data_IF_552019476104
#
_entry.id   IF_552019476104
#
_cell.length_a   1.000
_cell.length_b   1.000
_cell.length_c   1.000
_cell.angle_alpha   90.00
_cell.angle_beta   90.00
_cell.angle_gamma   90.00
#
_symmetry.space_group_name_H-M   'P 1'
#
loop_
_entity.id
_entity.type
_entity.pdbx_description
1 polymer ?
#
# COMPACT_ATOMS: atom_id res chain seq x y z
N UNK A 1 4.51 21.42 -7.06
CA UNK A 1 3.39 20.61 -8.35
C UNK A 1 3.84 19.23 -8.39
N UNK A 2 3.04 18.05 -9.42
CA UNK A 2 3.41 16.98 -9.94
C UNK A 2 3.65 17.47 -11.73
N UNK A 3 4.91 16.59 -12.10
CA UNK A 3 5.29 16.83 -13.66
C UNK A 3 3.98 16.42 -14.07
N UNK A 4 3.28 16.99 -15.38
CA UNK A 4 2.40 16.70 -16.06
C UNK A 4 1.24 17.76 -15.73
N UNK A 5 1.16 18.26 -14.64
CA UNK A 5 -0.08 19.02 -13.89
C UNK A 5 -1.28 18.25 -14.02
N UNK A 6 -2.17 18.14 -14.35
CA UNK A 6 -3.34 17.89 -14.02
C UNK A 6 -3.74 16.49 -14.91
N UNK A 7 -2.89 16.23 -15.75
CA UNK A 7 -3.15 14.99 -16.59
C UNK A 7 -1.73 13.80 -15.73
N UNK A 8 -0.63 14.27 -15.49
CA UNK A 8 0.33 13.81 -14.25
C UNK A 8 -0.34 13.48 -12.75
N UNK A 9 -1.47 14.45 -12.27
CA UNK A 9 -2.16 14.11 -11.13
C UNK A 9 -3.00 12.83 -11.30
N UNK A 10 -3.98 12.88 -12.38
CA UNK A 10 -4.97 11.53 -12.67
C UNK A 10 -4.06 10.61 -13.06
N UNK A 11 -2.82 10.79 -13.93
CA UNK A 11 -1.73 9.30 -14.10
C UNK A 11 -1.63 9.06 -12.70
N UNK A 12 -1.18 9.46 -11.67
CA UNK A 12 -0.69 9.03 -10.03
C UNK A 12 -1.97 8.81 -9.43
N UNK A 13 -2.96 9.13 -9.44
CA UNK A 13 -4.12 8.49 -8.94
C UNK A 13 -4.85 7.52 -9.49
N UNK A 14 -4.43 7.22 -10.62
CA UNK A 14 -5.01 6.01 -11.33
C UNK A 14 -4.03 4.90 -11.28
N UNK A 15 -2.72 5.18 -11.20
CA UNK A 15 -1.67 4.11 -10.62
C UNK A 15 -1.52 4.13 -8.93
N UNK A 16 -2.25 4.93 -8.89
CA UNK A 16 -2.97 4.35 -7.04
C UNK A 16 -3.75 3.40 -6.84
N UNK A 17 -4.79 3.56 -7.46
CA UNK A 17 -6.06 2.82 -7.69
C UNK A 17 -5.83 1.33 -8.15
N UNK A 18 -5.08 1.36 -9.19
CA UNK A 18 -4.74 -0.19 -9.89
C UNK A 18 -4.03 -1.22 -8.92
N UNK A 19 -3.49 -0.29 -7.84
CA UNK A 19 -2.43 -1.56 -7.11
C UNK A 19 -3.64 -2.53 -6.39
N UNK A 20 -4.76 -1.83 -5.86
CA UNK A 20 -5.98 -2.75 -5.40
C UNK A 20 -5.92 -4.46 -6.20
N UNK A 21 -5.28 -4.38 -7.77
CA UNK A 21 -5.06 -5.47 -7.80
C UNK A 21 -3.90 -6.38 -7.71
N UNK A 22 -2.81 -5.99 -6.19
CA UNK A 22 -2.08 -6.68 -6.13
C UNK A 22 -1.83 -7.55 -5.21
N UNK A 23 -2.84 -7.49 -4.31
CA UNK A 23 -3.54 -8.65 -3.72
C UNK A 23 -4.19 -9.79 -4.34
N UNK A 24 -4.93 -9.06 -5.23
CA UNK A 24 -5.76 -10.58 -5.92
C UNK A 24 -5.14 -11.32 -6.91
N UNK A 25 -3.79 -10.29 -7.66
CA UNK A 25 -3.08 -11.86 -8.74
C UNK A 25 -2.25 -11.47 -7.38
N UNK A 26 -1.64 -11.60 -6.30
CA UNK A 26 -0.68 -12.44 -5.59
C UNK A 26 -1.26 -14.00 -4.89
N UNK A 27 -2.47 -13.60 -4.47
CA UNK A 27 -3.36 -14.68 -3.98
C UNK A 27 -3.76 -15.46 -4.49
N UNK A 28 -4.19 -15.05 -6.09
CA UNK A 28 -5.10 -15.88 -6.60
C UNK A 28 -4.32 -16.52 -7.83
N UNK A 29 -3.06 -16.00 -8.47
CA UNK A 29 -2.23 -15.99 -9.75
C UNK A 29 -0.78 -16.34 -9.10
N UNK A 30 -0.27 -15.64 -7.93
CA UNK A 30 1.09 -15.93 -7.48
C UNK A 30 1.33 -17.33 -8.05
N UNK A 31 1.40 -18.73 -7.81
CA UNK A 31 1.74 -19.75 -7.88
C UNK A 31 2.25 -19.37 -9.75
N UNK A 32 1.09 -19.31 -10.16
CA UNK A 32 1.40 -19.83 -11.82
C UNK A 32 2.63 -18.41 -12.31
N UNK A 33 2.30 -17.43 -11.63
CA UNK A 33 2.79 -16.03 -11.86
C UNK A 33 4.94 -16.61 -11.48
N UNK A 34 5.06 -16.92 -10.38
CA UNK A 34 6.07 -17.46 -9.51
C UNK A 34 6.69 -18.87 -10.54
N UNK A 35 5.74 -19.80 -10.75
CA UNK A 35 6.58 -20.92 -11.59
C UNK A 35 7.21 -20.87 -12.96
N UNK A 36 6.68 -19.39 -13.69
CA UNK A 36 7.40 -19.10 -15.11
C UNK A 36 8.48 -18.63 -15.03
N UNK A 37 9.21 -18.94 -13.78
CA UNK A 37 10.62 -18.43 -13.08
C UNK A 37 10.85 -19.58 -12.17
N UNK A 38 10.39 -20.53 -11.76
CA UNK A 38 10.64 -21.99 -10.98
C UNK A 38 11.05 -21.32 -9.71
N UNK A 39 9.93 -20.06 -8.91
CA UNK A 39 10.33 -19.52 -7.88
C UNK A 39 8.98 -19.51 -7.27
N UNK A 40 9.03 -19.75 -5.72
CA UNK A 40 7.97 -19.42 -4.89
C UNK A 40 7.08 -18.00 -4.87
N UNK A 41 6.24 -17.79 -4.60
CA UNK A 41 5.73 -16.58 -4.86
C UNK A 41 6.65 -15.77 -4.06
N UNK A 42 6.71 -16.08 -2.91
CA UNK A 42 7.65 -15.00 -1.92
C UNK A 42 8.64 -14.72 -2.77
N UNK A 43 9.41 -15.48 -2.95
CA UNK A 43 11.04 -15.54 -3.86
C UNK A 43 10.93 -14.11 -4.69
N UNK A 44 9.20 -14.85 -5.58
CA UNK A 44 9.24 -13.96 -6.54
C UNK A 44 8.73 -12.24 -6.51
N UNK A 45 7.88 -12.00 -5.49
CA UNK A 45 7.80 -10.62 -4.79
C UNK A 45 9.26 -9.95 -4.23
N UNK A 46 10.06 -10.97 -3.68
CA UNK A 46 11.20 -10.26 -3.39
C UNK A 46 11.84 -10.41 -4.36
N UNK A 47 12.40 -10.79 -5.63
CA UNK A 47 13.14 -10.65 -6.56
C UNK A 47 12.35 -9.02 -7.06
N UNK A 48 11.24 -9.15 -7.46
CA UNK A 48 10.61 -7.69 -8.10
C UNK A 48 10.90 -6.42 -7.19
N UNK A 49 10.63 -6.82 -6.13
CA UNK A 49 11.35 -5.57 -4.83
C UNK A 49 12.51 -5.15 -4.82
N UNK A 50 13.76 -6.52 -5.24
CA UNK A 50 14.79 -5.96 -5.44
C UNK A 50 14.86 -5.14 -6.82
N UNK A 51 13.99 -5.98 -7.66
CA UNK A 51 14.22 -4.93 -9.52
C UNK A 51 13.88 -3.59 -9.02
N UNK A 52 13.04 -2.95 -8.10
CA UNK A 52 12.50 -2.11 -8.02
C UNK A 52 13.38 -1.05 -7.13
N UNK A 53 13.95 -1.38 -6.14
CA UNK A 53 15.47 -0.83 -5.41
C UNK A 53 16.22 -0.44 -6.74
N UNK A 54 16.79 -1.29 -7.52
CA UNK A 54 17.65 -1.48 -8.40
C UNK A 54 17.25 0.15 -9.52
N UNK A 55 16.13 0.05 -10.10
CA UNK A 55 15.51 0.87 -10.39
C UNK A 55 15.37 2.33 -10.08
N UNK A 56 14.72 2.28 -9.38
CA UNK A 56 14.73 3.60 -8.18
C UNK A 56 16.72 4.11 -8.02
N UNK A 57 17.09 3.62 -7.56
CA UNK A 57 18.65 3.37 -7.72
C UNK A 57 19.15 4.43 -8.98
N UNK A 58 18.80 3.73 -9.88
CA UNK A 58 19.18 4.13 -11.33
C UNK A 58 18.19 4.99 -11.53
N UNK A 59 17.13 5.57 -11.31
CA UNK A 59 16.38 6.90 -11.10
C UNK A 59 17.04 7.98 -10.84
N UNK A 60 17.39 7.66 -9.47
CA UNK A 60 18.17 8.95 -8.32
C UNK A 60 19.24 8.94 -9.04
N UNK A 61 20.35 8.14 -9.75
CA UNK A 61 21.16 8.46 -10.16
C UNK A 61 21.62 9.05 -11.36
N UNK A 62 20.34 9.21 -12.39
CA UNK A 62 20.13 10.02 -13.50
C UNK A 62 19.22 10.78 -13.34
N UNK A 63 18.45 11.47 -11.79
CA UNK A 63 17.86 12.11 -11.47
C UNK A 63 16.72 12.23 -12.64
N UNK A 64 16.04 10.95 -13.00
CA UNK A 64 15.15 11.09 -13.97
C UNK A 64 13.60 11.42 -13.18
N UNK A 65 12.78 12.15 -13.47
CA UNK A 65 11.18 12.74 -12.92
C UNK A 65 10.54 11.57 -13.93
N UNK A 66 9.81 10.76 -13.63
CA UNK A 66 8.54 10.46 -14.40
C UNK A 66 7.33 11.26 -14.07
N UNK A 67 6.41 11.09 -15.47
CA UNK A 67 5.14 11.66 -14.97
C UNK A 67 4.10 11.49 -13.72
N UNK A 68 3.85 12.23 -13.53
CA UNK A 68 3.38 11.99 -12.24
C UNK A 68 3.91 12.10 -10.82
N UNK A 69 5.54 12.44 -11.16
CA UNK A 69 6.35 12.41 -9.51
C UNK A 69 5.96 13.97 -9.37
N UNK A 70 6.74 14.11 -8.10
CA UNK A 70 6.92 15.73 -7.64
C UNK A 70 8.29 15.93 -8.12
N UNK A 71 9.17 17.50 -8.66
CA UNK A 71 10.33 17.74 -8.83
C UNK A 71 11.30 16.87 -8.22
N UNK A 72 11.00 17.01 -6.57
CA UNK A 72 12.03 17.16 -5.80
C UNK A 72 12.21 15.61 -5.65
N UNK A 73 11.25 14.54 -6.10
CA UNK A 73 11.67 13.11 -6.02
C UNK A 73 12.77 12.76 -7.07
N UNK A 74 13.11 13.64 -8.23
CA UNK A 74 14.60 13.71 -8.93
C UNK A 74 15.80 13.25 -8.15
N UNK A 75 15.76 13.39 -6.58
CA UNK A 75 16.70 13.44 -5.47
C UNK A 75 16.24 12.68 -4.84
N UNK A 76 15.26 12.30 -4.28
CA UNK A 76 15.25 11.06 -3.01
C UNK A 76 14.33 10.11 -3.25
N UNK A 77 13.82 9.33 -2.88
CA UNK A 77 13.36 7.83 -2.79
C UNK A 77 11.54 8.99 -2.91
N UNK A 78 10.85 8.14 -4.30
CA UNK A 78 9.90 8.41 -4.73
C UNK A 78 9.13 8.18 -4.41
N UNK A 79 7.62 8.80 -3.78
CA UNK A 79 6.25 8.35 -3.50
C UNK A 79 6.31 7.07 -3.97
N UNK A 80 6.61 6.42 -5.26
CA UNK A 80 5.86 5.50 -6.02
C UNK A 80 6.84 3.95 -5.49
N UNK A 81 8.13 4.30 -5.50
CA UNK A 81 9.16 3.77 -4.53
C UNK A 81 9.15 3.02 -3.13
N UNK A 82 8.30 4.18 -2.62
CA UNK A 82 8.65 3.74 -0.97
C UNK A 82 7.04 2.84 -0.68
N UNK A 83 5.95 3.41 -1.74
CA UNK A 83 4.79 2.45 -1.91
C UNK A 83 5.11 0.95 -1.77
N UNK A 84 5.52 0.76 -3.15
CA UNK A 84 5.86 -0.66 -3.61
C UNK A 84 6.85 -1.68 -2.66
N UNK A 85 8.05 -0.57 -2.22
CA UNK A 85 8.31 -1.65 -0.97
C UNK A 85 7.43 -2.04 0.32
N UNK A 86 6.59 -1.38 0.77
CA UNK A 86 5.59 -1.12 1.44
C UNK A 86 4.75 -2.13 1.67
N UNK A 87 4.44 -2.36 0.16
CA UNK A 87 3.12 -3.15 -0.37
C UNK A 87 4.53 -4.71 -0.52
N UNK A 88 5.78 -4.75 -0.90
CA UNK A 88 6.26 -6.04 -0.95
C UNK A 88 6.28 -6.83 0.15
N UNK A 89 6.88 -5.57 1.11
CA UNK A 89 7.09 -6.03 2.44
C UNK A 89 5.59 -6.58 3.18
N UNK A 90 4.58 -6.21 2.93
CA UNK A 90 3.31 -6.85 3.26
C UNK A 90 2.94 -7.91 2.73
N UNK A 91 3.29 -7.83 1.82
CA UNK A 91 2.99 -9.51 1.02
C UNK A 91 4.10 -10.50 1.64
N UNK A 92 5.06 -10.29 1.63
CA UNK A 92 5.99 -11.42 2.51
C UNK A 92 6.10 -11.24 3.91
N UNK A 93 5.61 -10.64 4.20
CA UNK A 93 5.79 -10.64 6.21
C UNK A 93 4.57 -10.88 6.77
N UNK A 94 3.24 -10.81 6.33
CA UNK A 94 2.23 -10.40 6.55
C UNK A 94 1.45 -11.93 6.26
N UNK A 95 1.28 -12.41 8.18
CA UNK A 95 0.56 -13.56 8.58
C UNK A 95 -0.42 -14.21 7.53
N UNK A 96 -0.57 -15.20 6.93
CA UNK A 96 -1.38 -15.69 6.06
C UNK A 96 -2.62 -16.66 6.48
N UNK A 97 -3.70 -16.66 6.36
CA UNK A 97 -4.45 -18.04 6.48
C UNK A 97 -3.97 -19.12 6.13
N UNK A 98 -3.93 -20.14 6.84
CA UNK A 98 -3.36 -21.63 6.61
C UNK A 98 -4.82 -22.42 6.63
N UNK A 99 -5.79 -22.21 6.42
CA UNK A 99 -7.03 -21.97 6.25
C UNK A 99 -8.13 -21.59 4.93
N UNK A 100 -7.28 -20.88 4.34
CA UNK A 100 -8.20 -20.94 3.10
C UNK A 100 -7.04 -20.73 1.88
N UNK A 101 -7.24 -20.81 1.19
CA UNK A 101 -6.91 -21.10 -0.76
C UNK A 101 -7.47 -19.37 -1.19
N UNK A 102 -6.59 -18.91 -2.39
CA UNK A 102 -6.81 -17.92 -2.84
C UNK A 102 -6.92 -16.41 -2.00
N UNK A 103 -7.70 -15.61 -2.75
CA UNK A 103 -7.54 -14.32 -1.86
C UNK A 103 -8.39 -13.93 -0.46
N UNK A 104 -8.40 -15.15 -0.12
CA UNK A 104 -8.98 -15.18 1.37
C UNK A 104 -7.43 -15.79 2.12
N UNK A 105 -6.46 -15.98 1.92
CA UNK A 105 -5.17 -16.48 2.23
C UNK A 105 -4.34 -14.72 2.54
N UNK A 106 -4.97 -13.91 1.83
CA UNK A 106 -4.86 -12.85 2.22
C UNK A 106 -5.00 -11.66 3.22
N UNK A 107 -5.97 -12.60 4.02
CA UNK A 107 -6.27 -11.89 5.56
C UNK A 107 -6.30 -11.16 5.63
N UNK A 108 -4.56 -10.30 6.15
CA UNK A 108 -4.25 -9.22 6.40
C UNK A 108 -3.77 -8.24 5.44
N UNK A 109 -2.87 -8.73 4.69
CA UNK A 109 -2.14 -8.04 3.62
C UNK A 109 -2.74 -7.82 2.36
N UNK A 110 -4.08 -8.02 2.55
CA UNK A 110 -4.98 -7.35 1.55
C UNK A 110 -5.43 -6.10 1.79
N UNK A 111 -6.13 -5.82 3.09
CA UNK A 111 -6.96 -4.87 3.22
C UNK A 111 -5.79 -3.70 3.50
N UNK A 112 -4.25 -4.10 3.91
CA UNK A 112 -3.79 -3.62 3.86
C UNK A 112 -3.11 -2.39 2.64
N UNK A 113 -2.96 -3.21 1.80
CA UNK A 113 -2.70 -2.85 0.75
C UNK A 113 -3.66 -1.83 0.03
N UNK A 114 -5.23 -2.37 -0.16
CA UNK A 114 -6.16 -1.80 -0.02
C UNK A 114 -6.85 -0.43 0.65
N UNK A 115 -6.23 -0.48 1.95
CA UNK A 115 -6.12 1.00 2.60
C UNK A 115 -4.97 1.69 2.34
N UNK A 116 -3.80 1.39 1.42
CA UNK A 116 -3.31 2.40 0.86
C UNK A 116 -3.98 2.79 -0.09
N UNK A 117 -4.21 2.18 -1.12
CA UNK A 117 -4.72 2.19 -2.38
C UNK A 117 -5.72 3.49 -2.46
N UNK A 118 -6.75 3.18 -1.53
CA UNK A 118 -8.19 3.89 -1.53
C UNK A 118 -8.66 5.30 -0.47
N UNK A 119 -7.08 4.93 0.81
CA UNK A 119 -7.40 5.96 1.60
C UNK A 119 -6.83 7.06 0.93
N UNK A 120 -5.40 7.07 0.74
CA UNK A 120 -4.79 7.82 0.50
C UNK A 120 -5.40 9.08 -0.66
N UNK A 121 -5.93 8.53 -1.95
CA UNK A 121 -6.19 9.47 -2.46
C UNK A 121 -7.57 10.02 -2.22
N UNK A 122 -8.40 9.59 -1.29
CA UNK A 122 -9.54 9.97 -1.00
C UNK A 122 -9.35 10.98 0.42
N UNK A 123 -8.00 10.51 1.22
CA UNK A 123 -7.96 11.57 2.09
C UNK A 123 -6.92 12.44 1.06
N UNK A 124 -6.10 12.65 0.23
CA UNK A 124 -5.44 13.23 -0.24
C UNK A 124 -6.38 14.57 -1.39
N UNK A 125 -7.26 13.98 -2.07
CA UNK A 125 -8.94 14.35 -2.37
C UNK A 125 -9.11 15.68 -1.97
N UNK A 126 -9.70 15.18 -0.18
CA UNK A 126 -10.22 16.29 0.52
C UNK A 126 -9.26 17.21 0.87
N UNK A 127 -8.01 16.72 1.25
CA UNK A 127 -7.08 17.83 1.96
C UNK A 127 -6.88 18.97 0.53
N UNK A 128 -6.93 18.44 -0.61
CA UNK A 128 -6.85 19.42 -1.92
C UNK A 128 -8.00 20.44 -2.02
N UNK A 129 -9.40 19.46 -1.53
CA UNK A 129 -10.16 20.75 -1.78
C UNK A 129 -10.51 21.62 -0.30
N UNK A 130 -9.40 22.02 0.05
CA UNK A 130 -9.48 22.69 1.58
C UNK A 130 -10.77 22.34 2.48
N UNK A 131 -11.49 21.40 2.73
CA UNK A 131 -12.13 20.72 3.62
C UNK A 131 -11.93 20.72 5.01
N UNK A 132 -10.32 21.32 4.96
CA UNK A 132 -9.45 20.74 6.32
C UNK A 132 -9.37 19.22 6.24
N UNK A 133 -8.05 19.51 7.48
CA UNK A 133 -7.31 18.30 8.13
C UNK A 133 -8.67 17.18 8.49
N UNK A 134 -9.34 18.21 9.38
CA UNK A 134 -10.41 16.47 10.30
C UNK A 134 -11.22 16.47 9.40
N UNK A 135 -11.88 16.77 7.87
CA UNK A 135 -12.43 16.00 6.95
C UNK A 135 -11.54 15.48 6.41
N UNK A 136 -10.20 15.07 6.45
CA UNK A 136 -9.29 14.19 5.35
C UNK A 136 -9.43 13.03 6.83
N UNK A 137 -9.08 12.82 7.83
CA UNK A 137 -9.37 12.42 8.85
C UNK A 137 -10.50 11.49 8.81
N UNK A 138 -11.91 12.32 8.78
CA UNK A 138 -12.98 11.32 8.95
C UNK A 138 -13.40 10.88 7.70
N UNK A 139 -13.11 11.20 6.23
CA UNK A 139 -12.99 10.27 4.96
C UNK A 139 -12.20 9.68 4.91
N UNK A 140 -11.37 9.45 5.49
CA UNK A 140 -10.40 8.07 6.01
C UNK A 140 -10.29 7.02 6.57
N UNK A 141 -10.86 7.64 7.64
CA UNK A 141 -11.24 6.89 8.61
C UNK A 141 -12.50 5.84 8.54
N UNK A 142 -14.04 6.59 7.48
CA UNK A 142 -15.21 5.83 6.95
C UNK A 142 -14.44 4.61 5.99
N UNK A 143 -13.60 5.30 5.08
CA UNK A 143 -12.78 4.64 3.94
C UNK A 143 -12.17 2.98 4.52
N UNK A 144 -11.50 3.53 5.62
CA UNK A 144 -10.31 2.24 6.15
C UNK A 144 -11.58 1.61 6.78
N UNK A 145 -12.34 1.77 7.60
CA UNK A 145 -13.45 0.91 8.21
C UNK A 145 -14.12 0.42 7.21
N UNK A 146 -14.63 1.11 6.10
CA UNK A 146 -15.19 -0.05 5.01
C UNK A 146 -14.16 -0.93 4.31
N UNK A 147 -12.97 -0.92 4.14
CA UNK A 147 -11.84 -1.78 3.84
C UNK A 147 -11.76 -2.84 5.01
N UNK A 148 -11.20 -2.58 5.80
CA UNK A 148 -11.33 -3.29 7.24
C UNK A 148 -12.72 -4.33 7.48
N UNK A 149 -13.74 -3.67 7.65
CA UNK A 149 -14.84 -4.46 8.26
C UNK A 149 -15.27 -5.80 6.83
N UNK A 150 -15.23 -4.72 5.78
CA UNK A 150 -15.52 -5.66 4.57
C UNK A 150 -15.03 -7.12 4.48
N UNK A 151 -13.03 -6.69 4.55
CA UNK A 151 -11.96 -8.09 4.63
C UNK A 151 -12.40 -8.71 5.95
N UNK A 152 -12.75 -8.36 6.89
CA UNK A 152 -13.35 -9.50 8.24
C UNK A 152 -15.00 -10.46 7.74
N UNK A 153 -15.61 -9.97 6.47
CA UNK A 153 -17.11 -10.67 6.11
C UNK A 153 -16.20 -11.01 4.70
N UNK A 154 -15.43 -10.56 3.78
CA UNK A 154 -15.03 -11.40 2.39
C UNK A 154 -13.91 -12.05 2.64
N UNK A 155 -12.85 -12.18 3.77
CA UNK A 155 -11.76 -12.54 4.12
C UNK A 155 -11.28 -13.34 5.46
N UNK A 156 -11.95 -12.96 6.11
CA UNK A 156 -12.48 -14.16 7.32
C UNK A 156 -10.89 -13.28 8.24
N UNK A 157 -10.87 -11.67 7.84
CA UNK A 157 -9.72 -10.68 8.86
C UNK A 157 -10.49 -10.66 10.48
N UNK A 158 -9.88 -11.29 11.63
CA UNK A 158 -10.45 -10.72 12.85
C UNK A 158 -11.05 -9.47 13.05
N UNK A 159 -12.45 -9.49 13.59
CA UNK A 159 -12.88 -8.01 13.42
C UNK A 159 -12.20 -7.12 14.73
N UNK A 160 -11.63 -7.47 15.64
CA UNK A 160 -10.53 -7.29 16.53
C UNK A 160 -9.44 -6.07 15.84
N UNK A 161 -8.94 -6.84 14.69
CA UNK A 161 -8.01 -6.67 13.75
C UNK A 161 -8.29 -5.37 12.98
N UNK A 162 -9.36 -5.40 12.30
CA UNK A 162 -10.23 -4.78 11.57
C UNK A 162 -10.29 -3.19 12.32
N UNK A 163 -10.85 -3.08 13.81
CA UNK A 163 -11.46 -2.62 14.36
C UNK A 163 -9.29 -1.71 15.10
N UNK A 164 -8.65 -1.81 14.98
CA UNK A 164 -7.58 -1.73 15.76
C UNK A 164 -7.01 -0.90 14.43
N UNK A 165 -6.75 -1.87 13.59
CA UNK A 165 -5.67 -1.58 12.01
C UNK A 165 -6.00 -0.51 11.35
N UNK A 166 -7.89 -0.45 11.31
CA UNK A 166 -8.60 0.87 10.11
C UNK A 166 -7.70 1.94 10.99
N UNK A 167 -7.89 2.58 12.22
CA UNK A 167 -7.26 3.75 12.05
C UNK A 167 -5.89 3.85 11.87
N UNK A 168 -5.00 3.12 12.59
CA UNK A 168 -3.61 2.86 12.33
C UNK A 168 -2.93 3.68 10.87
N UNK A 169 -4.12 2.88 9.97
CA UNK A 169 -3.73 3.16 8.48
C UNK A 169 -3.63 4.73 7.88
N UNK A 170 -4.89 5.27 8.63
CA UNK A 170 -5.24 6.85 8.76
C UNK A 170 -4.04 7.60 9.29
N UNK A 171 -3.52 6.98 10.45
CA UNK A 171 -2.79 7.30 11.32
C UNK A 171 -0.79 7.48 10.46
N UNK A 172 -0.88 6.78 9.88
CA UNK A 172 -0.14 6.36 8.63
C UNK A 172 0.36 7.50 7.96
N UNK A 173 -1.14 8.09 7.63
CA UNK A 173 -1.17 9.61 6.29
C UNK A 173 -0.50 10.65 7.02
N UNK A 174 -1.13 11.05 8.05
CA UNK A 174 -0.91 12.15 9.11
C UNK A 174 0.46 12.96 9.02
N UNK A 175 1.34 12.28 9.98
CA UNK A 175 2.82 12.24 10.14
C UNK A 175 3.60 12.69 8.46
N UNK A 176 4.26 13.70 8.77
CA UNK A 176 5.46 14.61 7.38
C UNK A 176 6.87 14.16 7.98
N UNK A 177 6.75 12.39 7.96
CA UNK A 177 8.22 12.05 8.21
C UNK A 177 9.18 12.67 7.35
N UNK A 178 10.29 13.49 7.46
CA UNK A 178 11.19 13.67 6.27
C UNK A 178 11.65 13.00 5.90
N UNK A 179 11.92 11.38 6.16
CA UNK A 179 12.77 10.17 5.58
C UNK A 179 12.04 9.22 4.90
N UNK A 180 10.51 8.84 5.31
CA UNK A 180 9.72 8.20 4.56
C UNK A 180 8.62 8.61 4.10
N UNK A 181 8.49 8.49 2.93
CA UNK A 181 6.91 9.07 1.92
C UNK A 181 5.85 8.54 2.83
N UNK A 182 4.57 8.98 2.95
CA UNK A 182 3.30 8.53 3.53
C UNK A 182 2.85 7.67 3.19
N UNK A 183 3.15 6.96 1.32
CA UNK A 183 2.90 5.64 0.85
C UNK A 183 3.27 4.80 1.73
N UNK A 184 4.43 4.47 2.39
CA UNK A 184 4.93 3.41 3.11
C UNK A 184 4.12 3.38 4.57
N UNK A 185 4.27 4.20 5.16
CA UNK A 185 3.99 4.64 6.90
C UNK A 185 2.47 4.24 6.85
N UNK A 186 1.38 4.45 6.04
CA UNK A 186 0.22 3.55 5.61
C UNK A 186 0.18 2.32 5.83
N UNK A 187 1.46 1.89 5.35
CA UNK A 187 1.08 0.55 5.13
C UNK A 187 1.91 -0.41 6.28
N UNK A 188 3.07 0.38 6.51
CA UNK A 188 4.21 -0.29 7.80
C UNK A 188 3.86 -0.10 8.90
N UNK A 189 3.08 1.09 9.23
CA UNK A 189 2.50 1.29 10.76
C UNK A 189 1.10 0.05 11.13
N UNK A 190 0.37 0.05 10.12
CA UNK A 190 -0.70 -1.09 10.34
C UNK A 190 0.36 -2.52 10.67
N UNK A 191 0.87 -2.70 9.65
CA UNK A 191 1.86 -3.58 9.55
C UNK A 191 2.44 -4.36 10.72
N UNK A 192 3.41 -3.02 11.20
CA UNK A 192 3.84 -3.37 12.80
C UNK A 192 3.03 -3.76 13.73
N UNK A 193 2.27 -2.88 13.92
CA UNK A 193 0.74 -3.09 14.78
C UNK A 193 0.21 -4.41 14.91
N UNK A 194 0.06 -5.11 13.42
CA UNK A 194 -0.46 -6.14 13.12
C UNK A 194 0.37 -7.22 13.85
N UNK A 195 1.77 -7.38 13.19
CA UNK A 195 2.30 -8.59 13.62
C UNK A 195 3.07 -8.14 15.35
N UNK A 196 2.70 -6.98 16.13
CA UNK A 196 2.16 -7.40 17.54
C UNK A 196 1.24 -7.85 18.16
N UNK A 197 0.08 -7.45 17.38
CA UNK A 197 -1.21 -8.03 18.15
C UNK A 197 -1.17 -9.48 17.47
N UNK A 198 -1.30 -9.83 16.40
CA UNK A 198 -1.52 -11.56 15.47
C UNK A 198 -1.26 -12.51 16.77
N UNK A 199 -0.09 -12.40 17.19
CA UNK A 199 0.12 -13.67 18.36
C UNK A 199 -1.87 -13.95 19.24
N UNK A 200 -1.87 -13.26 19.29
CA UNK A 200 -3.55 -13.28 20.57
C UNK A 200 -4.80 -12.33 19.73
N UNK A 201 -4.55 -13.28 18.30
CA UNK A 201 -5.65 -12.83 17.64
C UNK A 201 -6.12 -14.37 17.35
#
# INVERSE_FOLDING_TARGET
HSVGGMSGHIFRRFTHVIMCLVPILYYTKGDQLSDFFSMEPNQFVTYCLLILILLEISRLYFGIIIVGQREYEAKQISALAWGAFAVCLALIISPESKNFDGLESGIYAAPLIWGLTFVDPIMGEIKRSKKGIKAAIFGGLVTSYVIWLSSSYFLGTPIIASIILAPMTVLGELPTVRWIDDNATMILLPLTVLLLIEPFL
#
